data_IF_378834849814
#
_entry.id   IF_378834849814
#
_cell.length_a   1.000
_cell.length_b   1.000
_cell.length_c   1.000
_cell.angle_alpha   90.00
_cell.angle_beta   90.00
_cell.angle_gamma   90.00
#
_symmetry.space_group_name_H-M   'P 1'
#
loop_
_entity.id
_entity.type
_entity.pdbx_description
1 polymer ?
#
# COMPACT_ATOMS: atom_id res chain seq x y z
N UNK A 1 -8.30 -6.28 4.37
CA UNK A 1 -7.83 -5.93 5.59
C UNK A 1 -6.80 -7.11 5.77
N UNK A 2 -5.31 -6.32 5.79
CA UNK A 2 -4.16 -6.75 6.17
C UNK A 2 -4.42 -6.95 7.59
N UNK A 3 -3.86 -7.81 8.61
CA UNK A 3 -3.79 -8.47 9.57
C UNK A 3 -2.69 -8.26 9.95
N UNK A 4 -2.14 -6.83 10.33
CA UNK A 4 -0.83 -6.50 10.76
C UNK A 4 -0.19 -6.86 12.11
N UNK A 5 1.00 -7.40 12.37
CA UNK A 5 1.53 -7.51 13.89
C UNK A 5 1.13 -7.24 14.80
N UNK A 6 0.83 -7.72 15.98
CA UNK A 6 0.55 -7.32 17.51
C UNK A 6 1.60 -6.44 17.46
N UNK A 7 1.27 -4.50 17.84
CA UNK A 7 1.93 -3.74 17.78
C UNK A 7 2.47 -3.33 16.89
N UNK A 8 2.13 -3.56 15.75
CA UNK A 8 1.86 -2.82 14.54
C UNK A 8 0.78 -1.92 14.21
N UNK A 9 0.69 -0.52 13.49
CA UNK A 9 -0.22 -0.16 12.79
C UNK A 9 0.44 0.71 11.36
N UNK A 10 -0.55 1.48 10.94
CA UNK A 10 -0.26 2.33 9.74
C UNK A 10 -0.50 3.51 10.29
N UNK A 11 0.91 4.78 9.61
CA UNK A 11 0.94 5.79 9.95
C UNK A 11 -0.44 6.69 9.08
N UNK A 12 -1.52 7.31 9.85
CA UNK A 12 -2.46 7.90 8.79
C UNK A 12 -1.83 8.79 7.58
N UNK A 13 -1.13 9.76 8.41
CA UNK A 13 0.20 10.58 7.10
C UNK A 13 0.50 9.97 5.74
N UNK A 14 0.84 8.51 6.11
CA UNK A 14 1.54 8.01 4.91
C UNK A 14 0.61 7.14 4.11
N UNK A 15 -0.88 7.39 3.89
CA UNK A 15 -1.84 6.88 3.54
C UNK A 15 -1.93 7.67 2.09
N UNK A 16 -1.24 7.26 0.62
CA UNK A 16 -1.37 7.66 -0.32
C UNK A 16 -2.73 6.67 -1.26
N UNK A 17 -3.53 7.61 -2.05
CA UNK A 17 -4.77 7.42 -2.45
C UNK A 17 -4.89 7.33 -4.16
N UNK A 18 -4.42 6.59 -5.04
CA UNK A 18 -4.79 6.61 -6.25
C UNK A 18 -5.57 5.84 -6.92
N UNK A 19 -6.62 6.21 -7.80
CA UNK A 19 -7.23 5.38 -8.95
C UNK A 19 -7.29 4.00 -8.41
N UNK A 20 -8.20 3.80 -7.21
CA UNK A 20 -8.23 2.10 -6.62
C UNK A 20 -7.22 1.57 -6.04
N UNK A 21 -6.03 2.13 -5.48
CA UNK A 21 -5.05 1.72 -4.99
C UNK A 21 -4.70 2.48 -3.51
N UNK A 22 -4.30 1.93 -2.78
CA UNK A 22 -3.50 2.93 -2.08
C UNK A 22 -2.29 2.58 -1.40
N UNK A 23 -1.43 3.29 -0.58
CA UNK A 23 -0.34 3.01 -0.07
C UNK A 23 -0.58 3.60 1.55
N UNK A 24 0.46 2.78 2.51
CA UNK A 24 0.43 2.80 3.30
C UNK A 24 1.56 2.62 4.23
N UNK A 25 2.56 3.11 5.08
CA UNK A 25 3.94 2.37 5.99
C UNK A 25 2.95 2.21 7.09
N UNK A 26 3.44 1.10 6.91
CA UNK A 26 3.35 -0.11 8.29
C UNK A 26 4.46 0.66 9.39
N UNK A 27 3.78 1.31 10.75
CA UNK A 27 5.04 1.07 11.77
C UNK A 27 4.73 0.32 13.01
N UNK A 28 5.55 -0.24 13.50
CA UNK A 28 6.07 -1.00 14.65
C UNK A 28 7.54 -1.52 14.90
N UNK A 29 7.44 -2.56 15.94
CA UNK A 29 8.74 -2.41 16.25
C UNK A 29 9.80 -2.77 16.05
N UNK A 30 10.10 -3.74 14.71
CA UNK A 30 10.75 -3.69 13.47
C UNK A 30 10.49 -3.74 12.28
N UNK A 31 10.11 -2.07 11.63
CA UNK A 31 9.96 -1.60 10.66
C UNK A 31 10.97 -1.82 9.57
N UNK A 32 10.97 -2.06 8.30
CA UNK A 32 11.62 -1.96 7.43
C UNK A 32 11.42 -0.63 6.38
N UNK A 33 12.10 -0.69 5.45
CA UNK A 33 11.67 0.62 4.58
C UNK A 33 10.58 0.32 3.89
N UNK A 34 9.77 -0.47 3.65
CA UNK A 34 8.47 -0.90 2.50
C UNK A 34 7.19 -0.77 2.84
N UNK A 35 6.65 -0.29 1.88
CA UNK A 35 4.77 0.40 2.07
C UNK A 35 3.89 -1.16 1.94
N UNK A 36 3.32 -0.79 2.42
CA UNK A 36 2.00 -2.05 2.05
C UNK A 36 0.84 -0.91 0.85
N UNK A 37 0.72 -2.00 -0.14
CA UNK A 37 0.08 -1.63 -1.25
C UNK A 37 -1.40 -2.56 -1.04
N UNK A 38 -2.31 -1.83 -1.52
CA UNK A 38 -3.94 -1.92 -1.23
C UNK A 38 -4.56 -1.71 -3.01
N UNK A 39 -5.46 -2.78 -2.94
CA UNK A 39 -5.75 -2.22 -4.39
C UNK A 39 -7.68 -2.40 -4.37
N UNK A 40 -8.38 -1.40 -4.14
CA UNK A 40 -9.50 -1.56 -4.24
C UNK A 40 -10.99 -2.64 -4.95
N UNK A 41 -11.21 -3.43 -4.24
CA UNK A 41 -12.14 -4.52 -5.05
C UNK A 41 -13.62 -3.66 -4.55
N UNK A 42 -14.40 -3.71 -5.79
CA UNK A 42 -15.86 -3.58 -5.81
C UNK A 42 -16.55 -4.28 -4.93
N UNK A 43 -17.94 -4.27 -3.66
CA UNK A 43 -18.18 -4.93 -3.04
C UNK A 43 -17.42 -5.52 -2.11
N UNK A 44 -16.27 -5.00 -2.14
CA UNK A 44 -15.01 -6.25 -0.93
C UNK A 44 -14.42 -5.06 -0.32
N UNK A 45 -13.96 -4.20 -0.41
CA UNK A 45 -13.45 -2.70 0.01
C UNK A 45 -11.90 -3.12 -0.38
N UNK A 46 -11.27 -2.17 0.23
CA UNK A 46 -9.71 -2.05 0.29
C UNK A 46 -8.96 -4.06 0.83
N UNK A 47 -8.35 -4.32 -0.40
CA UNK A 47 -7.33 -5.34 0.17
C UNK A 47 -6.05 -5.92 -0.14
N UNK A 48 -5.54 -6.28 1.16
CA UNK A 48 -3.67 -6.10 0.94
C UNK A 48 -3.35 -6.78 -0.54
N UNK A 49 -2.43 -5.89 -1.35
CA UNK A 49 -1.55 -6.82 -2.64
C UNK A 49 -0.60 -6.90 -2.23
N UNK A 50 0.59 -6.22 -1.74
CA UNK A 50 1.76 -6.70 -2.07
C UNK A 50 1.95 -5.45 -0.69
N UNK A 51 4.00 -5.52 -0.54
CA UNK A 51 4.52 -5.01 0.13
C UNK A 51 5.53 -4.55 -0.52
N UNK A 52 6.56 -3.73 -0.39
CA UNK A 52 7.58 -3.40 -1.35
C UNK A 52 8.19 -1.76 -0.99
N UNK A 53 9.83 -1.18 -1.32
CA UNK A 53 10.18 -0.53 -1.26
C UNK A 53 9.82 0.75 -2.32
N UNK A 54 8.76 0.43 -3.19
CA UNK A 54 8.48 1.38 -4.46
C UNK A 54 7.93 -0.10 -5.55
N UNK A 55 7.26 0.39 -6.68
CA UNK A 55 6.68 -0.41 -7.18
C UNK A 55 6.81 -0.07 -8.98
N UNK A 56 7.09 -0.92 -9.81
CA UNK A 56 6.85 -0.06 -11.34
C UNK A 56 5.38 -0.42 -11.85
N UNK A 57 4.97 0.41 -11.74
CA UNK A 57 3.50 1.34 -12.53
C UNK A 57 2.86 -0.16 -13.50
N UNK A 58 3.94 -0.34 -14.67
CA UNK A 58 4.05 -0.94 -15.44
C UNK A 58 3.24 -2.15 -15.26
N UNK A 59 4.05 -2.75 -14.02
CA UNK A 59 3.77 -4.66 -13.47
C UNK A 59 1.98 -4.22 -12.66
N UNK A 60 1.71 -3.46 -12.17
CA UNK A 60 0.13 -2.91 -11.57
C UNK A 60 -0.26 -2.54 -13.05
N UNK A 61 -0.20 -2.90 -14.30
CA UNK A 61 -1.37 -2.19 -15.18
C UNK A 61 -1.88 -0.72 -15.38
N UNK A 62 -0.69 0.20 -14.59
CA UNK A 62 -0.87 1.33 -14.40
C UNK A 62 -0.13 2.00 -15.60
N UNK A 63 -0.45 3.08 -16.63
CA UNK A 63 -0.11 3.59 -17.46
C UNK A 63 0.75 5.13 -17.60
N UNK A 64 -0.14 5.26 -15.88
CA UNK A 64 0.25 6.96 -15.90
C UNK A 64 0.84 7.11 -14.48
N UNK A 65 1.76 8.52 -14.27
CA UNK A 65 2.05 8.04 -13.51
C UNK A 65 1.41 8.15 -11.49
N UNK A 66 1.85 7.61 -10.95
CA UNK A 66 1.29 7.34 -10.00
C UNK A 66 1.78 7.53 -8.78
N UNK A 67 1.83 8.25 -7.34
CA UNK A 67 3.19 9.16 -6.73
C UNK A 67 3.81 7.51 -6.15
N UNK A 68 3.22 6.54 -5.80
CA UNK A 68 4.11 5.13 -5.04
C UNK A 68 4.70 4.61 -6.71
N UNK A 69 4.91 5.18 -7.72
CA UNK A 69 5.54 4.38 -8.75
C UNK A 69 6.92 5.43 -8.39
N UNK A 70 8.07 3.94 -9.02
CA UNK A 70 9.69 4.44 -9.22
C UNK A 70 9.85 3.90 -10.93
#
# INVERSE_FOLDING_TARGET
>A
MSNLPKGWHYVPSSVECWKGWATADPEGPTVGDGFDLFRYQAGKGWRYHSQGSGYHCKDLGIDEPAPFCS
#
